data_IF_899426300540
#
_entry.id   IF_899426300540
#
_cell.length_a   1.000
_cell.length_b   1.000
_cell.length_c   1.000
_cell.angle_alpha   90.00
_cell.angle_beta   90.00
_cell.angle_gamma   90.00
#
_symmetry.space_group_name_H-M   'P 1'
#
loop_
_entity.id
_entity.type
_entity.pdbx_description
1 polymer ?
#
# COMPACT_ATOMS: atom_id res chain seq x y z
N UNK A 1 52.80 12.71 11.79
CA UNK A 1 52.22 12.47 12.42
C UNK A 1 50.38 13.44 11.99
N UNK A 2 50.90 14.70 12.18
CA UNK A 2 49.33 15.73 11.66
C UNK A 2 48.42 15.84 10.82
N UNK A 3 49.61 15.03 9.32
CA UNK A 3 48.23 14.72 8.49
C UNK A 3 47.86 13.67 8.42
N UNK A 4 48.06 12.41 8.95
CA UNK A 4 47.12 11.16 9.26
C UNK A 4 45.79 11.48 10.10
N UNK A 5 45.86 12.80 11.44
CA UNK A 5 45.05 12.91 12.00
C UNK A 5 44.31 13.82 11.49
N UNK A 6 44.45 15.00 10.53
CA UNK A 6 43.60 15.42 9.44
C UNK A 6 42.82 14.90 8.49
N UNK A 7 43.28 14.03 8.16
CA UNK A 7 42.94 12.80 7.42
C UNK A 7 42.05 12.40 8.02
N UNK A 8 41.98 11.36 9.02
CA UNK A 8 40.83 11.01 9.60
C UNK A 8 40.06 11.81 10.27
N UNK A 9 39.84 13.44 10.53
CA UNK A 9 39.16 14.49 11.00
C UNK A 9 38.28 14.25 9.89
N UNK A 10 38.71 14.43 8.67
CA UNK A 10 37.81 14.71 7.35
C UNK A 10 37.11 13.70 7.03
N UNK A 11 37.33 12.59 7.43
CA UNK A 11 36.60 10.95 6.93
C UNK A 11 35.70 11.17 8.55
N UNK A 12 35.96 11.72 9.57
CA UNK A 12 34.59 12.05 10.28
C UNK A 12 33.78 12.85 10.24
N UNK A 13 34.27 14.20 9.41
CA UNK A 13 33.52 14.87 9.07
C UNK A 13 32.27 14.81 7.72
N UNK A 14 32.81 13.29 6.95
CA UNK A 14 31.85 13.21 5.91
C UNK A 14 31.05 12.28 6.60
N UNK A 15 30.78 11.73 7.92
CA UNK A 15 29.81 11.14 8.55
C UNK A 15 28.63 12.39 9.07
N UNK A 16 28.18 12.72 7.89
CA UNK A 16 26.54 13.36 7.41
C UNK A 16 25.75 12.50 8.65
N UNK A 17 25.90 13.25 9.85
CA UNK A 17 24.78 12.58 11.40
C UNK A 17 23.52 13.01 10.51
N UNK A 18 22.73 11.85 10.80
CA UNK A 18 21.53 11.61 10.06
C UNK A 18 20.66 12.82 10.50
N UNK A 19 20.65 13.60 10.54
CA UNK A 19 19.18 14.89 10.77
C UNK A 19 18.75 14.71 9.52
N UNK A 20 19.29 14.59 8.27
CA UNK A 20 18.05 14.75 6.82
C UNK A 20 17.47 13.12 6.92
N UNK A 21 17.67 12.21 7.73
CA UNK A 21 17.19 10.89 7.81
C UNK A 21 15.36 10.99 7.65
N UNK A 22 15.33 12.13 8.44
CA UNK A 22 13.83 12.23 9.42
C UNK A 22 12.49 12.16 7.79
N UNK A 23 13.69 12.68 6.70
CA UNK A 23 12.68 12.88 5.61
C UNK A 23 13.24 12.27 3.91
N UNK A 24 14.04 12.09 4.32
CA UNK A 24 14.72 10.69 3.13
C UNK A 24 13.26 10.00 2.94
N UNK A 25 12.66 8.83 3.48
CA UNK A 25 11.89 7.58 3.56
C UNK A 25 10.75 8.37 2.78
N UNK A 26 10.23 10.05 3.03
CA UNK A 26 9.54 10.94 2.67
C UNK A 26 9.49 11.05 1.53
N UNK A 27 10.71 11.53 0.93
CA UNK A 27 11.01 11.50 -0.28
C UNK A 27 11.10 10.44 -1.35
N UNK A 28 11.31 9.44 -1.04
CA UNK A 28 11.69 7.92 -1.94
C UNK A 28 10.44 7.35 -1.67
N UNK A 29 9.21 7.77 -0.73
CA UNK A 29 7.80 6.91 -0.86
C UNK A 29 6.61 7.97 -1.59
N UNK A 30 7.02 9.18 -2.05
CA UNK A 30 6.34 9.76 -2.63
C UNK A 30 6.76 9.88 -4.25
N UNK A 31 8.07 9.41 -4.32
CA UNK A 31 8.13 9.00 -5.80
C UNK A 31 8.23 7.94 -6.08
N UNK A 32 8.01 6.82 -5.69
CA UNK A 32 7.78 5.36 -5.88
C UNK A 32 6.26 5.28 -5.98
N UNK A 33 5.61 5.97 -4.81
CA UNK A 33 4.34 5.87 -5.01
C UNK A 33 3.81 6.74 -6.67
N UNK A 34 4.43 8.08 -6.84
CA UNK A 34 4.10 8.52 -8.17
C UNK A 34 4.01 7.36 -9.25
N UNK A 35 5.58 7.13 -9.22
CA UNK A 35 5.70 5.78 -10.29
C UNK A 35 4.49 4.75 -10.34
N UNK A 36 4.23 3.83 -9.66
CA UNK A 36 3.05 3.15 -9.16
C UNK A 36 1.75 3.82 -9.23
N UNK A 37 1.24 4.90 -9.56
CA UNK A 37 -0.21 5.65 -10.13
C UNK A 37 0.09 5.32 -11.55
N UNK A 38 1.47 6.13 -12.15
CA UNK A 38 1.29 6.44 -13.24
C UNK A 38 1.54 5.01 -13.91
N UNK A 39 2.24 4.07 -13.72
CA UNK A 39 2.13 2.53 -13.83
C UNK A 39 0.58 2.06 -14.07
N UNK A 40 -0.08 2.34 -12.70
CA UNK A 40 -1.36 2.01 -12.68
C UNK A 40 -2.63 2.62 -13.47
N UNK A 41 -2.21 3.73 -14.28
CA UNK A 41 -3.58 4.49 -14.68
C UNK A 41 -2.99 4.48 -16.70
N UNK A 42 -1.62 3.81 -16.85
CA UNK A 42 -1.14 3.35 -18.28
C UNK A 42 -1.62 2.57 -18.58
N UNK A 43 -1.88 1.49 -17.49
CA UNK A 43 -1.81 -0.04 -17.47
C UNK A 43 -2.96 -0.31 -18.09
N UNK A 44 -3.48 -1.21 -19.47
CA UNK A 44 -4.67 -2.24 -19.75
C UNK A 44 -4.75 -2.71 -18.97
N UNK A 45 -6.91 -2.83 -19.03
CA UNK A 45 -7.39 -3.14 -17.96
C UNK A 45 -7.34 -4.99 -18.90
N UNK A 46 -7.13 -6.02 -18.58
CA UNK A 46 -7.34 -7.23 -18.77
C UNK A 46 -7.56 -8.45 -17.93
N UNK A 47 -9.13 -8.48 -18.98
CA UNK A 47 -9.82 -9.55 -18.59
C UNK A 47 -11.03 -8.94 -17.31
N UNK A 48 -10.78 -7.62 -16.84
CA UNK A 48 -11.60 -6.73 -16.21
C UNK A 48 -10.66 -6.99 -14.73
N UNK A 49 -9.38 -6.84 -14.77
CA UNK A 49 -8.66 -6.56 -13.77
C UNK A 49 -7.79 -5.84 -14.30
N UNK A 50 -7.77 -4.43 -13.50
CA UNK A 50 -6.44 -3.86 -13.59
C UNK A 50 -4.83 -3.85 -12.89
N UNK A 51 -3.69 -4.43 -13.05
CA UNK A 51 -2.68 -4.58 -12.27
C UNK A 51 -2.49 -3.19 -11.17
N UNK A 52 -2.41 -3.54 -9.95
CA UNK A 52 -2.44 -2.48 -8.74
C UNK A 52 -0.72 -2.50 -8.49
N UNK A 53 -0.04 -1.60 -9.29
CA UNK A 53 1.04 -1.38 -9.29
C UNK A 53 1.85 -0.72 -8.13
N UNK A 54 0.55 -0.20 -7.19
CA UNK A 54 1.07 0.80 -5.77
C UNK A 54 1.32 -0.19 -4.80
N UNK A 55 0.72 -1.39 -5.08
CA UNK A 55 1.23 -2.51 -4.17
C UNK A 55 2.51 -2.91 -4.37
N UNK A 56 3.10 -3.29 -5.24
CA UNK A 56 4.38 -3.47 -5.74
C UNK A 56 5.36 -1.75 -5.10
N UNK A 57 4.78 -0.77 -5.41
CA UNK A 57 5.88 0.12 -5.28
C UNK A 57 5.95 0.50 -3.86
N UNK A 58 4.88 0.34 -2.71
CA UNK A 58 5.24 0.64 -1.41
C UNK A 58 5.79 -0.50 -0.32
N UNK A 59 5.55 -1.52 -1.73
CA UNK A 59 6.11 -2.58 -1.02
C UNK A 59 7.67 -2.39 -0.86
N UNK A 60 8.18 -2.39 -1.81
CA UNK A 60 9.36 -1.67 -2.58
C UNK A 60 10.21 -0.28 -1.23
N UNK A 61 9.52 0.39 -0.99
CA UNK A 61 9.32 1.37 0.01
C UNK A 61 9.61 1.01 1.47
N UNK A 62 8.58 -0.01 1.71
CA UNK A 62 8.26 -0.55 3.50
C UNK A 62 9.79 -1.53 3.19
N UNK A 63 10.48 -1.76 2.29
CA UNK A 63 11.21 -2.94 2.01
C UNK A 63 12.47 -2.07 2.71
N UNK A 64 12.79 -0.64 1.92
CA UNK A 64 13.89 -0.05 2.07
C UNK A 64 14.04 0.90 3.19
N UNK A 65 12.71 1.61 3.55
CA UNK A 65 12.83 2.22 4.83
C UNK A 65 12.81 1.50 5.83
N UNK A 66 11.86 0.36 5.82
CA UNK A 66 11.50 0.14 7.21
C UNK A 66 10.54 0.70 8.46
N UNK A 67 9.67 1.49 7.71
CA UNK A 67 8.94 2.88 8.23
C UNK A 67 8.43 1.93 9.88
N UNK A 68 7.80 3.10 10.90
CA UNK A 68 7.23 2.30 11.76
C UNK A 68 5.49 2.01 11.40
N UNK A 69 5.21 1.87 11.91
CA UNK A 69 3.49 1.19 12.11
C UNK A 69 2.77 2.38 11.55
N UNK A 70 2.98 3.44 11.91
CA UNK A 70 2.30 4.60 11.82
C UNK A 70 2.28 5.35 10.34
N UNK A 71 3.52 4.53 10.23
CA UNK A 71 4.51 5.58 8.95
C UNK A 71 3.81 4.54 7.26
N UNK A 72 3.66 3.48 7.78
CA UNK A 72 3.31 2.44 6.70
C UNK A 72 1.55 2.76 6.49
N UNK A 73 0.63 2.55 7.97
CA UNK A 73 -0.60 3.42 8.10
C UNK A 73 -0.58 4.87 6.71
N UNK A 74 -0.03 5.39 7.10
CA UNK A 74 -0.25 6.50 6.30
C UNK A 74 0.43 6.25 5.01
N UNK A 75 1.23 5.76 4.41
CA UNK A 75 1.80 4.80 3.01
C UNK A 75 0.53 4.43 2.11
N UNK A 76 -0.25 3.31 3.00
CA UNK A 76 -1.45 2.53 2.63
C UNK A 76 -3.01 3.76 2.38
N UNK A 77 -2.61 4.44 3.45
CA UNK A 77 -3.88 5.76 3.17
C UNK A 77 -3.38 6.24 1.96
N UNK A 78 -2.46 7.23 1.69
CA UNK A 78 -2.42 7.80 0.56
C UNK A 78 -2.27 7.24 -0.67
N UNK A 79 -1.80 6.05 -0.75
CA UNK A 79 -1.82 4.93 -1.73
C UNK A 79 -3.31 4.62 -2.26
N UNK A 80 -4.35 4.13 -1.12
CA UNK A 80 -5.51 4.24 -1.97
C UNK A 80 -6.46 5.52 -1.70
N UNK A 81 -6.25 6.62 -0.99
CA UNK A 81 -6.69 7.89 -1.67
C UNK A 81 -6.42 8.30 -3.19
N UNK A 82 -5.37 8.28 -3.61
CA UNK A 82 -4.49 8.28 -5.09
C UNK A 82 -5.21 7.22 -5.87
N UNK A 83 -6.03 5.89 -5.94
CA UNK A 83 -6.74 5.36 -6.44
C UNK A 83 -8.01 5.15 -6.48
N UNK A 84 -8.45 5.99 -5.50
CA UNK A 84 -9.67 6.49 -6.02
C UNK A 84 -10.41 7.17 -7.05
N UNK A 85 -10.11 8.29 -7.73
CA UNK A 85 -10.11 8.62 -8.35
C UNK A 85 -9.77 7.77 -9.77
N UNK A 86 -8.82 7.13 -10.10
CA UNK A 86 -8.87 6.44 -11.12
C UNK A 86 -9.47 4.80 -11.03
N UNK A 87 -9.84 4.54 -10.26
CA UNK A 87 -10.70 3.07 -10.11
C UNK A 87 -11.89 2.75 -10.87
N UNK A 88 -11.35 1.95 -11.53
CA UNK A 88 -13.00 1.89 -12.31
C UNK A 88 -13.53 0.82 -11.76
N UNK A 89 -13.68 0.72 -10.50
CA UNK A 89 -14.38 -0.72 -9.94
C UNK A 89 -15.99 0.50 -9.23
N UNK A 90 -17.00 -0.82 -8.93
CA UNK A 90 -17.78 -0.51 -8.55
C UNK A 90 -18.27 0.31 -7.21
N UNK A 91 -17.10 0.39 -6.39
CA UNK A 91 -16.92 1.04 -4.92
C UNK A 91 -15.43 1.03 -4.99
N UNK A 92 -14.98 2.73 -5.31
CA UNK A 92 -13.65 3.26 -5.39
C UNK A 92 -12.73 3.03 -4.20
N UNK A 93 -13.91 3.44 -2.82
CA UNK A 93 -13.50 3.78 -1.24
C UNK A 93 -13.10 1.90 -1.12
N UNK A 94 -13.56 1.01 -1.57
CA UNK A 94 -12.88 -0.03 -0.88
C UNK A 94 -11.36 -0.44 -1.13
N UNK A 95 -10.62 0.34 -2.08
CA UNK A 95 -9.29 0.52 -2.30
C UNK A 95 -8.73 0.92 -1.29
N UNK A 96 -9.64 2.48 -0.44
CA UNK A 96 -8.66 2.85 0.38
C UNK A 96 -8.30 2.12 1.60
N UNK A 97 -9.42 1.40 2.24
CA UNK A 97 -9.36 0.02 2.80
C UNK A 97 -8.36 -1.06 2.89
N UNK A 98 -8.37 -1.48 1.52
CA UNK A 98 -7.67 -2.55 1.34
C UNK A 98 -6.34 -2.10 0.95
N UNK A 99 -5.87 -1.37 0.58
CA UNK A 99 -4.25 -0.65 0.69
C UNK A 99 -3.57 -0.22 1.73
N UNK A 100 -4.48 -0.05 2.81
CA UNK A 100 -4.29 0.44 4.36
C UNK A 100 -3.70 -1.46 4.63
N UNK A 101 -4.89 -1.86 4.57
CA UNK A 101 -4.56 -3.52 5.41
C UNK A 101 -3.17 -4.22 4.49
N UNK A 102 -3.34 -3.78 3.54
CA UNK A 102 -2.31 -4.53 2.24
C UNK A 102 -0.79 -3.77 2.70
N UNK A 103 -0.63 -2.36 3.19
CA UNK A 103 0.47 -1.50 3.66
C UNK A 103 0.53 -1.97 4.93
N UNK A 104 -0.11 -2.19 6.12
CA UNK A 104 0.22 -2.58 7.64
C UNK A 104 0.42 -4.09 7.73
N UNK A 105 0.16 -5.15 6.92
CA UNK A 105 0.19 -6.52 6.79
C UNK A 105 1.84 -6.71 6.13
N UNK A 106 2.05 -5.93 4.73
CA UNK A 106 3.75 -6.16 4.28
C UNK A 106 4.46 -5.12 5.35
N UNK A 107 3.97 -3.98 6.06
CA UNK A 107 5.19 -3.88 7.54
C UNK A 107 5.24 -5.09 8.14
N UNK A 108 4.45 -5.35 9.05
CA UNK A 108 4.22 -6.32 9.99
C UNK A 108 5.43 -7.78 9.42
N UNK A 109 5.11 -7.96 8.58
CA UNK A 109 5.75 -8.90 7.80
C UNK A 109 6.94 -8.29 7.41
N UNK A 110 7.65 -7.47 6.61
CA UNK A 110 8.53 -7.24 7.14
C UNK A 110 9.53 -7.13 8.09
N UNK A 111 9.09 -6.49 9.49
CA UNK A 111 9.42 -7.05 10.57
C UNK A 111 9.54 -8.01 11.10
N UNK A 112 8.73 -8.85 10.61
CA UNK A 112 9.18 -10.25 11.21
C UNK A 112 9.91 -11.39 10.41
N UNK A 113 10.40 -10.19 9.14
CA UNK A 113 11.11 -11.49 8.30
C UNK A 113 12.82 -10.47 9.15
N UNK A 114 12.89 -9.49 9.15
CA UNK A 114 13.94 -8.87 10.12
C UNK A 114 14.20 -10.07 11.64
N UNK A 115 13.20 -9.78 11.78
CA UNK A 115 13.64 -10.21 13.71
C UNK A 115 13.90 -11.82 13.46
N UNK A 116 13.50 -12.37 12.81
CA UNK A 116 14.19 -13.76 12.45
C UNK A 116 15.47 -13.93 11.88
N UNK A 117 15.97 -12.97 11.46
CA UNK A 117 17.58 -13.10 10.82
C UNK A 117 17.32 -13.36 9.03
N UNK A 118 16.38 -13.77 8.74
CA UNK A 118 15.71 -14.04 7.08
C UNK A 118 16.73 -13.19 6.03
N UNK A 119 17.88 -12.41 7.09
CA UNK A 119 18.04 -11.02 5.98
C UNK A 119 19.46 -11.62 4.60
N UNK A 120 19.61 -12.84 4.89
CA UNK A 120 19.93 -13.77 3.37
C UNK A 120 19.49 -13.60 2.17
N UNK A 121 17.48 -13.94 2.34
CA UNK A 121 16.89 -14.29 1.17
C UNK A 121 16.87 -12.68 0.48
N UNK A 122 16.99 -12.48 -0.61
CA UNK A 122 16.93 -11.77 -1.48
C UNK A 122 15.37 -11.93 -1.86
N UNK A 123 14.96 -12.66 -1.71
CA UNK A 123 13.39 -12.46 -1.85
C UNK A 123 12.66 -12.00 -1.12
N UNK A 124 13.10 -11.77 0.10
CA UNK A 124 12.13 -10.61 1.03
C UNK A 124 11.42 -9.73 0.45
N UNK A 125 11.39 -8.76 0.04
CA UNK A 125 10.79 -7.66 -1.04
C UNK A 125 9.62 -8.58 -2.35
N UNK A 126 9.75 -9.73 -2.56
CA UNK A 126 9.36 -10.24 -3.46
C UNK A 126 8.07 -10.95 -2.81
N UNK A 127 8.20 -11.69 -1.47
CA UNK A 127 6.92 -12.71 -0.48
C UNK A 127 6.74 -11.53 -0.14
N UNK A 128 6.79 -9.95 0.35
CA UNK A 128 6.58 -9.16 1.39
C UNK A 128 5.21 -8.83 0.24
N UNK A 129 5.73 -8.35 -0.99
CA UNK A 129 4.58 -7.77 -1.79
C UNK A 129 3.57 -8.84 -2.38
N UNK A 130 4.00 -10.25 -2.34
CA UNK A 130 2.99 -11.03 -2.83
C UNK A 130 1.99 -11.22 -1.95
N UNK A 131 2.57 -11.41 -0.75
CA UNK A 131 1.22 -11.68 0.76
C UNK A 131 0.31 -10.34 0.99
N UNK A 132 1.48 -9.05 0.35
CA UNK A 132 0.71 -7.99 0.59
C UNK A 132 -0.61 -7.47 -0.20
N UNK A 133 -0.40 -8.32 -1.92
CA UNK A 133 -1.46 -8.22 -3.03
C UNK A 133 -2.05 -9.25 -1.93
N UNK A 134 -2.33 -10.12 -1.67
CA UNK A 134 -3.12 -11.34 -1.41
C UNK A 134 -3.72 -10.37 -0.35
N UNK A 135 -3.82 -10.16 0.34
CA UNK A 135 -4.43 -9.46 1.77
C UNK A 135 -5.10 -8.38 1.02
N UNK A 136 -4.71 -7.64 0.42
CA UNK A 136 -5.05 -6.58 -0.19
C UNK A 136 -6.69 -7.08 -0.89
N UNK A 137 -6.07 -7.58 -1.51
CA UNK A 137 -7.25 -8.35 -2.69
C UNK A 137 -8.30 -8.94 -1.88
N UNK A 138 -7.81 -9.91 -1.20
CA UNK A 138 -8.79 -10.07 -0.52
C UNK A 138 -10.21 -9.66 0.47
N UNK A 139 -9.15 -8.29 1.28
CA UNK A 139 -9.94 -7.16 1.44
C UNK A 139 -11.08 -6.47 0.95
N UNK A 140 -10.29 -6.26 -0.16
CA UNK A 140 -11.03 -5.83 -1.75
C UNK A 140 -12.72 -6.64 -1.85
N UNK A 141 -11.75 -7.57 -2.20
CA UNK A 141 -13.15 -8.89 -2.56
C UNK A 141 -14.23 -9.16 -1.51
N UNK A 142 -13.56 -9.13 -0.18
CA UNK A 142 -14.39 -9.31 0.92
C UNK A 142 -15.76 -7.82 1.22
N UNK A 143 -14.70 -6.81 1.21
CA UNK A 143 -16.09 -5.41 0.89
C UNK A 143 -16.67 -5.66 -0.45
N UNK A 144 -16.27 -5.45 -1.31
CA UNK A 144 -17.51 -6.01 -2.64
C UNK A 144 -18.22 -6.78 -2.30
N UNK A 145 -18.03 -7.81 -2.23
CA UNK A 145 -19.23 -9.16 -1.78
C UNK A 145 -20.49 -8.62 -0.49
N UNK A 146 -20.12 -8.07 0.51
CA UNK A 146 -20.14 -7.33 1.30
C UNK A 146 -21.57 -6.45 1.01
N UNK A 147 -20.97 -5.21 0.15
CA UNK A 147 -21.59 -4.51 0.19
C UNK A 147 -22.53 -4.60 -1.00
N UNK A 148 -22.27 -5.27 -2.13
CA UNK A 148 -23.08 -6.15 -3.12
C UNK A 148 -24.28 -6.97 -2.32
N UNK A 149 -24.11 -7.66 -1.18
CA UNK A 149 -25.16 -8.22 -0.84
C UNK A 149 -25.53 -7.58 -0.02
N UNK A 150 -25.47 -6.28 0.48
CA UNK A 150 -26.02 -5.39 1.46
C UNK A 150 -27.36 -4.85 0.17
N UNK A 151 -26.79 -4.41 -0.67
CA UNK A 151 -27.29 -3.39 -2.31
C UNK A 151 -28.86 -4.05 -2.71
N UNK A 152 -28.65 -5.59 -2.47
CA UNK A 152 -29.29 -6.78 -2.92
C UNK A 152 -29.95 -6.65 -2.08
N UNK A 153 -29.82 -6.83 -0.38
CA UNK A 153 -31.09 -6.99 0.36
C UNK A 153 -32.05 -5.66 0.14
N UNK A 154 -31.57 -4.20 0.12
CA UNK A 154 -32.63 -3.44 0.17
C UNK A 154 -33.08 -3.29 -1.07
N UNK A 155 -32.57 -3.81 -2.22
CA UNK A 155 -33.65 -3.72 -3.37
C UNK A 155 -34.69 -4.42 -3.64
N UNK A 156 -34.34 -5.77 -2.29
CA UNK A 156 -35.57 -6.96 -2.51
C UNK A 156 -36.66 -6.11 -1.11
N UNK A 157 -36.03 -5.46 -0.59
CA UNK A 157 -36.81 -4.80 0.49
C UNK A 157 -38.07 -3.86 0.06
N UNK A 158 -37.31 -3.29 -0.76
CA UNK A 158 -37.81 -1.59 -1.12
C UNK A 158 -39.10 -2.71 -2.34
N UNK A 159 -38.46 -3.71 -3.41
CA UNK A 159 -39.86 -4.09 -4.41
C UNK A 159 -40.92 -5.08 -3.28
N UNK A 160 -40.77 -5.90 -2.07
CA UNK A 160 -41.21 -6.11 -1.59
C UNK A 160 -42.35 -5.14 -0.78
N UNK A 161 -41.93 -3.67 -0.36
CA UNK A 161 -42.33 -2.74 0.53
C UNK A 161 -43.61 -2.04 -0.63
N UNK A 162 -42.65 -1.97 -1.95
CA UNK A 162 -43.54 -1.36 -3.03
C UNK A 162 -45.15 -1.66 -3.83
N UNK A 163 -45.25 -3.30 -3.45
CA UNK A 163 -46.38 -4.08 -3.73
C UNK A 163 -47.83 -3.44 -3.28
N UNK A 164 -47.58 -2.79 -2.09
CA UNK A 164 -48.94 -2.71 -0.92
C UNK A 164 -49.89 -1.70 -1.53
N UNK A 165 -50.01 -0.40 -2.23
CA UNK A 165 -50.39 0.55 -2.74
C UNK A 165 -50.97 0.35 -4.03
N UNK A 166 -51.48 -0.82 -4.28
CA UNK A 166 -52.32 -0.71 -5.48
C UNK A 166 -53.73 -1.14 -5.88
N UNK A 167 -54.15 -1.30 -4.46
CA UNK A 167 -55.69 -1.66 -4.72
C UNK A 167 -56.76 -0.64 -3.68
N UNK A 168 -56.94 0.51 -4.96
CA UNK A 168 -57.92 1.10 -4.19
C UNK A 168 -58.22 2.02 -5.44
#
# INVERSE_FOLDING_TARGET
MEAAEKEKKIVTLTEVKPTQDGYRWVAITAMLLAIGIILHTVSPNVGGVTPNWTIAMYSIVINLTNPSLPQALGIGFISGMTLVPSSKSAFPLGNLASEVCGAVVCCLLVKAMLAVKLEKWRLRPFIAGLVATMVSGGVFTFILNSFGAALQRMAVCHAAGGGGNRRA
#
